data_IF_013810433808
#
_entry.id   IF_013810433808
#
_cell.length_a   1.000
_cell.length_b   1.000
_cell.length_c   1.000
_cell.angle_alpha   90.00
_cell.angle_beta   90.00
_cell.angle_gamma   90.00
#
_symmetry.space_group_name_H-M   'P 1'
#
loop_
_entity.id
_entity.type
_entity.pdbx_description
1 polymer ?
#
# COMPACT_ATOMS: atom_id res chain seq x y z
N UNK A 1 -14.65 -29.57 7.38
CA UNK A 1 -12.63 -29.62 6.86
C UNK A 1 -12.60 -29.69 5.49
N UNK A 2 -13.24 -31.06 4.86
CA UNK A 2 -12.84 -31.28 3.65
C UNK A 2 -13.48 -30.66 2.62
N UNK A 3 -14.77 -30.40 3.05
CA UNK A 3 -15.05 -29.17 1.98
C UNK A 3 -13.99 -28.23 1.33
N UNK A 4 -13.63 -27.42 2.25
CA UNK A 4 -12.92 -26.08 2.20
C UNK A 4 -11.89 -26.59 1.05
N UNK A 5 -11.01 -27.76 1.74
CA UNK A 5 -9.99 -28.65 0.56
C UNK A 5 -10.65 -28.88 -0.37
N UNK A 6 -11.61 -29.20 -0.89
CA UNK A 6 -12.30 -29.30 -1.89
C UNK A 6 -12.65 -28.11 -2.64
N UNK A 7 -13.47 -27.11 -1.97
CA UNK A 7 -13.37 -25.95 -2.78
C UNK A 7 -12.08 -25.24 -2.98
N UNK A 8 -10.64 -25.42 -2.13
CA UNK A 8 -9.42 -25.07 -2.77
C UNK A 8 -9.07 -25.04 -4.05
N UNK A 9 -9.29 -26.72 -4.37
CA UNK A 9 -9.08 -27.30 -5.91
C UNK A 9 -9.87 -27.09 -6.40
N UNK A 10 -11.24 -26.50 -6.35
CA UNK A 10 -12.46 -26.53 -7.49
C UNK A 10 -12.27 -25.03 -7.80
N UNK A 11 -11.94 -23.92 -6.95
CA UNK A 11 -12.15 -22.85 -6.99
C UNK A 11 -10.77 -21.66 -7.67
N UNK A 12 -10.50 -21.20 -9.22
CA UNK A 12 -9.70 -21.15 -9.13
C UNK A 12 -9.23 -19.10 -8.30
N UNK A 13 -10.26 -18.82 -8.19
CA UNK A 13 -9.47 -17.43 -7.67
C UNK A 13 -9.06 -18.27 -6.01
N UNK A 14 -9.39 -18.92 -5.39
CA UNK A 14 -9.04 -19.33 -4.25
C UNK A 14 -7.59 -20.10 -4.02
N UNK A 15 -7.24 -20.40 -5.56
CA UNK A 15 -5.90 -21.01 -5.82
C UNK A 15 -5.07 -19.48 -5.84
N UNK A 16 -5.30 -19.09 -6.65
CA UNK A 16 -4.54 -17.88 -6.91
C UNK A 16 -4.36 -16.87 -6.06
N UNK A 17 -5.60 -16.67 -4.66
CA UNK A 17 -5.40 -15.81 -3.44
C UNK A 17 -4.53 -16.22 -2.77
N UNK A 18 -4.23 -17.82 -2.34
CA UNK A 18 -3.52 -18.72 -1.84
C UNK A 18 -2.09 -18.58 -2.40
N UNK A 19 -1.66 -19.00 -3.79
CA UNK A 19 -0.16 -18.75 -4.37
C UNK A 19 0.07 -16.85 -4.09
N UNK A 20 -0.85 -15.95 -4.34
CA UNK A 20 -0.66 -14.85 -4.13
C UNK A 20 -0.47 -14.46 -2.61
N UNK A 21 -0.77 -14.69 -1.62
CA UNK A 21 -0.65 -15.06 0.01
C UNK A 21 0.81 -15.49 0.26
N UNK A 22 1.19 -16.85 -0.48
CA UNK A 22 2.21 -17.17 -0.13
C UNK A 22 3.37 -16.15 -0.57
N UNK A 23 3.31 -15.90 -1.41
CA UNK A 23 4.03 -14.95 -2.45
C UNK A 23 4.57 -13.88 -1.76
N UNK A 24 3.35 -13.08 -1.03
CA UNK A 24 3.48 -12.03 -0.10
C UNK A 24 4.05 -12.11 1.36
N UNK A 25 3.38 -13.63 1.71
CA UNK A 25 4.83 -13.91 2.86
C UNK A 25 5.84 -13.98 2.85
N UNK A 26 6.53 -14.33 1.77
CA UNK A 26 8.17 -14.48 1.96
C UNK A 26 8.67 -12.96 1.60
N UNK A 27 7.74 -12.39 1.02
CA UNK A 27 8.20 -10.36 0.49
C UNK A 27 8.81 -10.28 2.56
N UNK A 28 7.03 -10.33 2.61
CA UNK A 28 7.12 -9.94 3.98
C UNK A 28 7.83 -10.46 5.54
N UNK A 29 8.26 -11.67 4.79
CA UNK A 29 8.65 -12.07 6.27
C UNK A 29 10.45 -12.17 5.91
N UNK A 30 10.51 -11.68 4.56
CA UNK A 30 12.24 -11.08 4.50
C UNK A 30 12.59 -9.89 5.05
N UNK A 31 11.75 -8.51 4.64
CA UNK A 31 11.45 -7.59 5.06
C UNK A 31 10.92 -7.33 6.28
N UNK A 32 10.29 -8.01 7.11
CA UNK A 32 9.62 -7.99 8.50
C UNK A 32 11.08 -7.61 9.56
N UNK A 33 11.91 -8.37 9.74
CA UNK A 33 13.42 -8.40 10.95
C UNK A 33 14.44 -7.24 10.42
N UNK A 34 14.20 -7.21 9.16
CA UNK A 34 15.07 -5.95 8.51
C UNK A 34 14.31 -4.55 8.86
N UNK A 35 13.04 -4.06 8.70
CA UNK A 35 12.41 -3.32 9.60
C UNK A 35 12.37 -3.09 10.98
N UNK A 36 12.49 -4.25 11.66
CA UNK A 36 12.61 -4.28 13.26
C UNK A 36 13.87 -3.55 13.78
N UNK A 37 15.00 -4.62 13.19
CA UNK A 37 16.07 -4.69 13.43
C UNK A 37 16.64 -3.17 13.06
N UNK A 38 16.14 -2.20 12.41
CA UNK A 38 16.31 -1.12 11.87
C UNK A 38 15.84 0.30 12.69
N UNK A 39 14.67 -0.59 13.07
CA UNK A 39 14.04 0.77 13.91
C UNK A 39 13.24 1.64 12.98
N UNK A 40 12.83 1.04 11.86
CA UNK A 40 12.31 1.79 10.49
C UNK A 40 10.85 1.64 10.71
N UNK A 41 9.85 0.92 11.52
CA UNK A 41 8.45 0.83 11.09
C UNK A 41 7.48 1.66 11.15
N UNK A 42 8.10 2.49 11.82
CA UNK A 42 7.14 3.68 11.32
C UNK A 42 7.10 4.30 9.97
N UNK A 43 8.46 4.02 9.39
CA UNK A 43 9.01 4.59 7.87
C UNK A 43 7.81 3.66 6.87
N UNK A 44 7.84 2.47 6.90
CA UNK A 44 7.07 1.24 6.35
C UNK A 44 5.34 1.92 6.39
N UNK A 45 4.98 2.34 7.52
CA UNK A 45 3.75 2.57 7.87
C UNK A 45 3.23 3.86 7.02
N UNK A 46 4.06 4.91 7.50
CA UNK A 46 3.80 6.18 6.20
C UNK A 46 3.77 6.32 4.79
N UNK A 47 5.22 5.22 4.46
CA UNK A 47 4.83 4.43 2.77
C UNK A 47 3.51 4.62 2.42
N UNK A 48 3.20 2.81 2.84
CA UNK A 48 1.89 2.72 2.87
C UNK A 48 0.44 3.21 2.63
N UNK A 49 0.74 4.60 3.23
CA UNK A 49 -0.50 5.32 3.27
C UNK A 49 -0.49 6.32 2.59
N UNK A 50 0.74 7.53 2.40
CA UNK A 50 1.18 8.21 1.28
C UNK A 50 1.13 7.71 0.05
N UNK A 51 0.92 6.22 -0.51
CA UNK A 51 0.50 5.56 -1.63
C UNK A 51 -0.46 5.57 -1.82
N UNK A 52 -1.60 5.94 -1.14
CA UNK A 52 -3.10 6.50 -1.75
C UNK A 52 -3.10 7.75 -2.28
N UNK A 53 -1.82 8.50 -1.94
CA UNK A 53 -2.23 9.54 -2.34
C UNK A 53 -1.77 9.68 -4.09
N UNK A 54 -1.05 8.81 -4.20
CA UNK A 54 -0.77 8.62 -5.29
C UNK A 54 -1.63 7.74 -6.64
N UNK A 55 -2.53 6.67 -5.92
CA UNK A 55 -3.44 6.00 -6.24
C UNK A 55 -4.92 7.11 -6.56
N UNK A 56 -5.01 7.55 -5.74
CA UNK A 56 -6.24 8.53 -5.80
C UNK A 56 -5.60 9.79 -7.20
N UNK A 57 -4.92 10.36 -7.25
CA UNK A 57 -4.06 10.88 -8.13
C UNK A 57 -4.19 10.51 -9.54
N UNK A 58 -3.62 9.12 -9.45
CA UNK A 58 -3.49 8.39 -10.98
C UNK A 58 -5.36 7.93 -11.23
N UNK A 59 -6.18 7.77 -10.75
CA UNK A 59 -7.50 7.68 -10.59
C UNK A 59 -7.88 8.51 -11.10
N UNK A 60 -8.01 9.75 -10.97
CA UNK A 60 -8.49 10.71 -11.39
C UNK A 60 -8.26 10.97 -12.87
N UNK A 61 -6.97 11.13 -12.98
CA UNK A 61 -6.54 10.93 -14.49
C UNK A 61 -6.86 10.04 -15.33
N UNK A 62 -7.37 9.08 -15.03
CA UNK A 62 -7.84 7.89 -16.23
C UNK A 62 -6.78 6.90 -16.01
N UNK A 63 -5.56 6.92 -15.28
CA UNK A 63 -4.23 6.17 -15.34
C UNK A 63 -4.32 4.99 -14.53
N UNK A 64 -3.18 3.75 -14.63
CA UNK A 64 -3.61 2.88 -13.47
C UNK A 64 -3.54 2.73 -12.07
N UNK A 65 -4.09 2.82 -10.70
CA UNK A 65 -3.42 3.34 -9.86
C UNK A 65 -2.37 2.26 -9.49
N UNK A 66 -1.70 1.38 -9.68
CA UNK A 66 -0.85 0.43 -9.70
C UNK A 66 0.46 1.50 -9.76
N UNK A 67 0.77 2.36 -11.03
CA UNK A 67 1.46 3.30 -11.23
C UNK A 67 1.61 4.40 -10.50
N UNK A 68 0.38 5.09 -9.95
CA UNK A 68 0.45 6.05 -9.11
C UNK A 68 1.00 5.68 -7.78
N UNK A 69 0.68 4.38 -7.34
CA UNK A 69 1.03 3.74 -6.33
C UNK A 69 2.53 3.74 -5.96
N UNK A 70 2.91 3.23 -7.50
CA UNK A 70 4.74 2.72 -7.42
C UNK A 70 5.08 4.30 -7.15
N UNK A 71 4.47 5.35 -7.89
CA UNK A 71 5.37 6.75 -7.97
C UNK A 71 5.60 7.23 -6.81
N UNK A 72 4.09 7.64 -6.14
CA UNK A 72 4.31 8.18 -4.83
C UNK A 72 5.01 6.93 -3.34
N UNK A 73 5.23 5.68 -3.55
CA UNK A 73 6.02 5.26 -3.24
C UNK A 73 7.65 5.56 -3.35
N UNK A 74 7.95 5.56 -4.02
CA UNK A 74 9.63 5.83 -4.50
C UNK A 74 9.57 7.42 -3.55
N UNK A 75 8.85 8.64 -4.25
CA UNK A 75 8.60 9.89 -3.33
C UNK A 75 8.74 9.90 -2.28
N UNK A 76 7.92 9.24 -2.02
CA UNK A 76 7.81 9.48 -0.40
C UNK A 76 9.04 8.30 0.49
N UNK A 77 9.78 7.66 -0.25
CA UNK A 77 10.52 7.06 0.04
C UNK A 77 12.38 7.88 0.10
N UNK A 78 12.19 8.29 -0.99
CA UNK A 78 13.09 9.72 -1.56
C UNK A 78 12.87 11.01 -0.39
N UNK A 79 12.07 11.62 -0.18
CA UNK A 79 11.78 12.50 0.18
C UNK A 79 11.97 12.12 2.29
N UNK A 80 11.72 10.92 2.59
CA UNK A 80 11.83 10.35 3.96
C UNK A 80 13.42 10.06 3.91
N UNK A 81 14.07 9.77 2.70
CA UNK A 81 15.35 9.50 2.98
C UNK A 81 16.77 10.45 2.90
N UNK A 82 15.93 11.34 2.35
CA UNK A 82 16.92 12.92 1.73
C UNK A 82 16.88 13.80 3.18
N UNK A 83 15.46 14.00 3.77
CA UNK A 83 15.45 14.76 4.68
C UNK A 83 16.05 14.11 6.10
N UNK A 84 16.39 12.80 5.89
CA UNK A 84 17.14 11.58 7.24
C UNK A 84 18.16 12.05 6.93
N UNK A 85 19.01 11.94 5.82
CA UNK A 85 20.28 12.52 5.90
C UNK A 85 20.37 13.70 5.68
N UNK A 86 19.98 14.99 5.31
CA UNK A 86 20.11 16.44 5.08
C UNK A 86 19.90 17.14 6.75
N UNK A 87 18.65 16.90 7.30
CA UNK A 87 17.93 17.30 8.42
C UNK A 87 17.96 16.40 9.64
N UNK A 88 18.40 16.80 10.96
CA UNK A 88 18.13 16.57 12.30
C UNK A 88 16.93 16.35 13.46
N UNK A 89 15.51 16.26 11.89
CA UNK A 89 14.29 17.44 12.45
C UNK A 89 13.72 15.56 13.04
N UNK A 90 12.77 15.64 13.78
CA UNK A 90 12.35 14.41 14.19
C UNK A 90 11.49 13.59 12.98
N UNK A 91 12.61 12.38 12.61
CA UNK A 91 12.30 11.75 11.88
C UNK A 91 10.23 11.04 11.21
N UNK A 92 9.79 10.69 12.79
CA UNK A 92 8.22 10.49 12.78
C UNK A 92 7.70 11.59 12.55
N UNK A 93 8.21 12.90 12.73
CA UNK A 93 7.29 14.36 12.45
C UNK A 93 6.74 13.79 10.63
N UNK A 94 8.22 13.96 9.83
CA UNK A 94 7.89 13.75 9.01
C UNK A 94 7.44 12.58 8.24
N UNK A 95 7.38 11.29 8.67
CA UNK A 95 6.63 10.22 8.36
C UNK A 95 5.10 10.46 8.60
N UNK A 96 4.57 11.15 9.93
CA UNK A 96 3.49 11.37 10.29
C UNK A 96 2.66 12.39 9.38
N UNK A 97 3.47 13.85 8.67
CA UNK A 97 2.95 14.72 8.04
C UNK A 97 2.85 13.81 6.56
N UNK A 98 3.77 13.19 6.15
CA UNK A 98 3.57 12.40 4.90
C UNK A 98 2.34 11.36 4.40
N UNK A 99 2.13 10.58 6.09
CA UNK A 99 0.72 9.57 5.76
C UNK A 99 -0.31 10.69 6.47
N UNK A 100 -0.43 11.28 6.86
CA UNK A 100 -1.17 12.80 6.60
C UNK A 100 -1.81 13.41 5.14
N UNK A 101 -0.61 13.54 4.70
CA UNK A 101 -0.74 14.67 3.13
C UNK A 101 -1.46 13.40 2.22
N UNK A 102 -0.86 12.26 2.46
CA UNK A 102 -0.98 11.31 1.51
C UNK A 102 -2.30 10.65 1.05
N UNK A 103 -2.85 10.64 2.49
CA UNK A 103 -4.37 9.99 2.87
C UNK A 103 -5.05 10.87 2.62
N UNK A 104 -4.82 12.35 2.78
CA UNK A 104 -5.95 13.47 2.15
C UNK A 104 -5.83 13.68 0.99
N UNK A 105 -4.82 13.76 0.10
CA UNK A 105 -4.59 13.83 -1.43
C UNK A 105 -5.89 12.50 -1.90
N UNK A 106 -5.32 11.09 -1.49
CA UNK A 106 -5.91 10.43 -1.87
C UNK A 106 -7.17 10.44 -1.88
N UNK A 107 -8.24 10.53 -0.85
CA UNK A 107 -9.22 11.06 -0.51
C UNK A 107 -10.12 11.96 -1.20
N UNK A 108 -9.28 13.16 -0.94
CA UNK A 108 -9.93 14.02 -1.68
C UNK A 108 -10.26 13.88 -3.39
N UNK A 109 -8.98 13.45 -4.37
CA UNK A 109 -9.19 13.36 -5.23
C UNK A 109 -9.94 11.83 -5.85
N UNK A 110 -10.42 11.12 -4.87
CA UNK A 110 -11.08 9.95 -5.01
C UNK A 110 -13.01 10.45 -4.70
N UNK A 111 -12.63 11.28 -4.00
CA UNK A 111 -14.32 11.78 -3.51
C UNK A 111 -15.17 12.83 -4.98
N UNK A 112 -14.03 13.40 -5.75
CA UNK A 112 -13.80 14.31 -7.01
C UNK A 112 -14.41 13.21 -7.90
N UNK A 113 -14.80 11.89 -7.97
CA UNK A 113 -14.90 11.14 -9.40
C UNK A 113 -16.32 11.10 -8.44
N UNK A 114 -17.35 11.44 -10.06
CA UNK A 114 -18.57 11.11 -9.23
C UNK A 114 -18.96 9.62 -9.84
N UNK A 115 -19.61 9.15 -8.98
CA UNK A 115 -20.52 7.76 -8.93
C UNK A 115 -19.47 6.50 -8.58
N UNK A 116 -18.01 6.87 -8.28
CA UNK A 116 -16.74 6.27 -8.33
C UNK A 116 -16.76 5.49 -6.43
N UNK A 117 -17.99 4.68 -5.78
CA UNK A 117 -17.35 4.41 -4.77
C UNK A 117 -16.06 3.44 -4.95
N UNK A 118 -14.89 4.23 -5.05
CA UNK A 118 -13.67 3.09 -5.29
C UNK A 118 -13.78 2.87 -3.66
N UNK A 119 -14.12 1.52 -3.26
CA UNK A 119 -13.31 0.51 -2.26
C UNK A 119 -12.21 0.94 -1.76
N UNK A 120 -12.13 2.24 -1.37
CA UNK A 120 -10.58 2.82 -0.56
C UNK A 120 -10.54 1.66 0.51
N UNK A 121 -11.13 1.05 1.43
CA UNK A 121 -10.80 0.00 2.20
C UNK A 121 -10.23 -0.85 1.71
N UNK A 122 -10.61 -1.45 0.60
CA UNK A 122 -10.26 -3.05 -0.34
C UNK A 122 -8.69 -2.55 -0.95
N UNK A 123 -8.36 -1.32 -1.42
CA UNK A 123 -7.14 -0.49 -1.55
C UNK A 123 -6.22 0.13 -0.49
N UNK A 124 -6.85 -0.17 0.78
CA UNK A 124 -5.99 0.30 1.71
C UNK A 124 -5.74 -0.49 3.06
N UNK A 125 -6.53 -1.53 2.20
CA UNK A 125 -6.49 -2.92 3.04
C UNK A 125 -5.84 -4.23 2.30
N UNK A 126 -6.49 -4.42 1.26
CA UNK A 126 -5.98 -5.42 0.39
C UNK A 126 -6.97 -6.16 0.40
N UNK A 127 -7.63 -6.41 -0.93
CA UNK A 127 -8.50 -7.88 -1.41
C UNK A 127 -7.45 -8.87 -1.87
N UNK A 128 -6.89 -10.14 -1.12
CA UNK A 128 -6.54 -11.57 -1.98
C UNK A 128 -6.93 -11.87 -2.63
N UNK A 129 -8.87 -12.09 -2.95
CA UNK A 129 -9.69 -12.12 -3.72
C UNK A 129 -9.85 -11.42 -5.35
N UNK A 130 -9.06 -10.42 -5.09
CA UNK A 130 -9.33 -9.43 -6.55
C UNK A 130 -7.95 -9.67 -6.98
N UNK A 131 -6.88 -10.62 -6.61
CA UNK A 131 -5.54 -10.91 -7.53
C UNK A 131 -6.22 -11.18 -8.89
N UNK A 132 -5.45 -10.39 -10.24
CA UNK A 132 -6.18 -11.46 -11.42
C UNK A 132 -5.68 -13.05 -11.81
#
# INVERSE_FOLDING_TARGET
MSEFFTALFQYQFLQTALLAGLLASVGCGVMGPYVVVKRIAFLAGGIAHSVLGGMGVALYFGADPLIGALVAAILAALLIGWVRLNWRTSEDTLIGALWAIGMAIGILFISRIPGYQADLVSYLFGNILLVP
#
